data_IF_688362713582
#
_entry.id   IF_688362713582
#
_cell.length_a   1.000
_cell.length_b   1.000
_cell.length_c   1.000
_cell.angle_alpha   90.00
_cell.angle_beta   90.00
_cell.angle_gamma   90.00
#
_symmetry.space_group_name_H-M   'P 1'
#
loop_
_entity.id
_entity.type
_entity.pdbx_description
1 polymer ?
#
# COMPACT_ATOMS: atom_id res chain seq x y z
N UNK A 1 4.40 -14.41 -12.64
CA UNK A 1 3.05 -15.07 -12.72
C UNK A 1 2.86 -13.97 -11.17
N UNK A 2 3.26 -14.38 -9.66
CA UNK A 2 2.88 -13.56 -8.60
C UNK A 2 2.57 -11.97 -8.84
N UNK A 3 3.66 -11.22 -9.98
CA UNK A 3 3.47 -9.99 -10.28
C UNK A 3 1.90 -9.58 -10.79
N UNK A 4 1.85 -10.16 -11.68
CA UNK A 4 0.38 -9.95 -12.66
C UNK A 4 -0.89 -10.66 -11.84
N UNK A 5 -0.66 -10.93 -10.68
CA UNK A 5 -1.97 -11.75 -9.69
C UNK A 5 -1.75 -10.37 -8.69
N UNK A 6 -0.92 -9.66 -8.83
CA UNK A 6 -0.69 -8.57 -7.58
C UNK A 6 -1.27 -7.23 -8.20
N UNK A 7 -1.05 -7.09 -9.79
CA UNK A 7 -1.04 -5.82 -10.72
C UNK A 7 -2.47 -5.96 -11.03
N UNK A 8 -3.48 -7.39 -10.88
CA UNK A 8 -5.16 -7.62 -10.96
C UNK A 8 -5.89 -6.95 -10.12
N UNK A 9 -5.32 -6.83 -9.11
CA UNK A 9 -6.02 -5.97 -7.77
C UNK A 9 -6.09 -4.62 -8.11
N UNK A 10 -5.29 -3.99 -8.78
CA UNK A 10 -5.66 -1.98 -9.01
C UNK A 10 -6.19 -2.60 -10.29
N UNK A 11 -5.89 -3.25 -11.38
CA UNK A 11 -6.47 -3.22 -12.50
C UNK A 11 -8.19 -3.28 -12.22
N UNK A 12 -8.63 -4.25 -11.44
CA UNK A 12 -10.26 -4.34 -11.55
C UNK A 12 -10.48 -3.20 -10.49
N UNK A 13 -10.36 -2.26 -9.76
CA UNK A 13 -10.85 -1.56 -9.39
C UNK A 13 -10.64 -0.37 -9.96
N UNK A 14 -9.48 -0.08 -11.02
CA UNK A 14 -9.51 1.02 -12.16
C UNK A 14 -11.22 0.83 -12.93
N UNK A 15 -10.65 -0.36 -13.41
CA UNK A 15 -11.87 -0.58 -14.67
C UNK A 15 -13.16 -0.22 -13.78
N UNK A 16 -13.32 -0.64 -12.79
CA UNK A 16 -14.73 -0.22 -11.92
C UNK A 16 -14.70 1.06 -11.65
N UNK A 17 -13.86 1.37 -11.69
CA UNK A 17 -13.85 3.01 -10.93
C UNK A 17 -13.96 4.51 -12.27
N UNK A 18 -13.42 3.82 -13.23
CA UNK A 18 -13.15 5.03 -14.60
C UNK A 18 -14.17 5.02 -15.22
N UNK A 19 -14.90 4.46 -15.76
CA UNK A 19 -16.42 4.24 -16.32
C UNK A 19 -17.50 5.52 -15.47
N UNK A 20 -17.20 5.30 -14.23
CA UNK A 20 -17.99 6.71 -13.21
C UNK A 20 -17.39 7.98 -13.56
N UNK A 21 -16.46 7.94 -14.22
CA UNK A 21 -15.87 9.26 -14.60
C UNK A 21 -16.37 9.83 -15.90
N UNK A 22 -16.14 8.94 -16.79
CA UNK A 22 -16.80 8.90 -18.13
C UNK A 22 -18.01 9.11 -18.18
N UNK A 23 -18.81 8.37 -17.61
CA UNK A 23 -20.87 8.91 -17.44
C UNK A 23 -20.56 10.09 -16.96
N UNK A 24 -21.27 10.87 -17.12
CA UNK A 24 -22.14 12.12 -16.50
C UNK A 24 -23.55 11.52 -16.32
N UNK A 25 -24.13 12.32 -15.39
CA UNK A 25 -25.82 12.12 -15.40
C UNK A 25 -26.06 13.41 -15.25
N UNK A 26 -26.98 14.30 -15.86
CA UNK A 26 -27.62 15.44 -15.63
C UNK A 26 -29.22 15.45 -15.53
N UNK A 27 -30.16 16.32 -14.97
CA UNK A 27 -31.49 16.63 -15.10
C UNK A 27 -32.03 17.11 -16.54
N UNK A 28 -32.91 16.62 -17.75
CA UNK A 28 -32.92 17.04 -18.85
C UNK A 28 -33.57 19.04 -19.17
N UNK A 29 -33.60 19.14 -17.66
CA UNK A 29 -34.02 21.02 -17.67
C UNK A 29 -32.59 21.94 -18.22
N UNK A 30 -31.10 21.25 -17.96
CA UNK A 30 -29.82 21.81 -18.49
C UNK A 30 -29.37 21.21 -19.67
N UNK A 31 -30.21 21.01 -20.86
CA UNK A 31 -29.18 19.80 -21.54
C UNK A 31 -28.39 20.94 -22.34
N UNK A 32 -29.12 22.30 -22.03
CA UNK A 32 -28.56 23.02 -23.90
C UNK A 32 -26.81 23.97 -22.87
N UNK A 33 -26.62 23.58 -21.27
CA UNK A 33 -25.52 23.95 -21.26
C UNK A 33 -24.45 23.19 -21.59
N UNK A 34 -24.76 21.63 -21.97
CA UNK A 34 -23.16 20.82 -22.15
C UNK A 34 -23.38 20.55 -23.26
N UNK A 35 -23.83 21.34 -24.25
CA UNK A 35 -23.72 20.72 -26.21
C UNK A 35 -22.44 20.64 -26.72
N UNK A 36 -21.31 21.17 -25.88
CA UNK A 36 -19.91 20.97 -26.17
C UNK A 36 -18.90 20.15 -25.50
N UNK A 37 -20.06 19.19 -24.34
CA UNK A 37 -19.00 18.21 -23.58
C UNK A 37 -19.64 16.81 -23.62
N UNK A 38 -20.93 16.59 -24.91
CA UNK A 38 -21.75 15.64 -25.50
C UNK A 38 -20.58 14.58 -26.01
N UNK A 39 -19.62 13.91 -25.77
CA UNK A 39 -19.20 12.81 -26.94
C UNK A 39 -20.35 12.17 -27.93
N UNK A 40 -20.33 12.90 -29.75
CA UNK A 40 -20.89 12.59 -30.53
C UNK A 40 -22.42 12.34 -30.65
N UNK A 41 -23.24 13.13 -29.04
CA UNK A 41 -24.45 12.73 -29.21
C UNK A 41 -25.02 12.10 -28.41
N UNK A 42 -24.34 10.48 -28.14
CA UNK A 42 -24.99 9.56 -27.59
C UNK A 42 -25.10 9.83 -26.08
N UNK A 43 -26.09 9.61 -25.92
CA UNK A 43 -26.55 9.47 -24.20
C UNK A 43 -28.25 8.96 -24.23
N UNK A 44 -28.56 8.07 -23.08
CA UNK A 44 -29.86 7.31 -23.01
C UNK A 44 -30.53 8.41 -21.79
N UNK A 45 -31.62 8.62 -22.08
CA UNK A 45 -32.59 9.16 -21.17
C UNK A 45 -33.24 7.79 -20.58
N UNK A 46 -32.99 7.96 -19.05
CA UNK A 46 -33.58 6.90 -18.38
C UNK A 46 -34.31 8.27 -17.09
N UNK A 47 -35.79 8.35 -17.82
CA UNK A 47 -36.71 9.02 -17.03
C UNK A 47 -36.42 10.41 -16.70
N UNK A 48 -35.78 11.12 -15.41
CA UNK A 48 -35.44 12.61 -15.81
C UNK A 48 -34.38 12.73 -15.84
N UNK A 49 -33.27 12.12 -15.64
CA UNK A 49 -31.88 12.05 -16.09
C UNK A 49 -31.45 11.48 -17.43
N UNK A 50 -30.31 12.43 -17.79
CA UNK A 50 -29.98 12.44 -19.12
C UNK A 50 -28.17 11.43 -18.75
N UNK A 51 -27.88 10.21 -19.26
CA UNK A 51 -27.04 9.93 -18.88
C UNK A 51 -25.75 9.81 -20.31
N UNK A 52 -24.92 10.63 -20.48
CA UNK A 52 -24.41 10.94 -21.38
C UNK A 52 -22.69 10.74 -21.56
N UNK A 53 -21.90 10.62 -22.40
CA UNK A 53 -20.34 10.31 -22.32
C UNK A 53 -19.82 11.63 -22.38
N UNK A 54 -19.23 12.18 -20.89
CA UNK A 54 -18.54 13.64 -21.13
C UNK A 54 -17.12 13.31 -21.90
N UNK A 55 -16.84 14.19 -22.60
CA UNK A 55 -15.36 14.73 -23.78
C UNK A 55 -14.61 14.54 -22.43
N UNK A 56 -14.52 15.62 -21.67
CA UNK A 56 -14.11 15.81 -19.87
C UNK A 56 -13.89 15.22 -19.41
N UNK A 57 -14.78 14.36 -19.01
CA UNK A 57 -14.29 12.85 -18.46
C UNK A 57 -13.56 11.73 -19.26
N UNK A 58 -13.57 11.62 -20.93
CA UNK A 58 -12.92 10.79 -21.32
C UNK A 58 -11.79 11.09 -21.32
N UNK A 59 -11.35 12.20 -21.37
CA UNK A 59 -10.11 12.69 -20.95
C UNK A 59 -9.23 13.10 -19.85
N UNK A 60 -9.97 13.11 -19.05
CA UNK A 60 -9.22 12.62 -17.33
C UNK A 60 -9.43 11.24 -17.39
N UNK A 61 -10.58 10.23 -17.64
CA UNK A 61 -9.85 8.43 -17.66
C UNK A 61 -8.58 8.69 -18.60
N UNK A 62 -8.63 9.02 -19.97
CA UNK A 62 -7.48 8.72 -20.52
C UNK A 62 -6.11 9.06 -19.83
N UNK A 63 -5.85 10.21 -18.82
CA UNK A 63 -4.78 10.69 -18.43
C UNK A 63 -4.41 10.22 -16.76
N UNK A 64 -5.71 9.78 -16.14
CA UNK A 64 -5.24 8.95 -14.68
C UNK A 64 -4.98 7.42 -14.78
N UNK A 65 -5.78 6.73 -16.17
CA UNK A 65 -5.78 5.54 -16.25
C UNK A 65 -3.64 5.13 -16.32
N UNK A 66 -3.51 5.89 -17.38
CA UNK A 66 -1.51 5.19 -17.26
C UNK A 66 -0.98 6.02 -16.04
N UNK A 67 -1.00 6.57 -15.32
CA UNK A 67 -0.67 7.37 -14.05
C UNK A 67 -0.71 6.25 -12.76
N UNK A 68 -1.84 6.22 -12.79
CA UNK A 68 -2.46 5.03 -11.67
C UNK A 68 -1.47 3.73 -11.77
N UNK A 69 -1.57 3.04 -13.25
CA UNK A 69 -0.10 2.18 -13.30
C UNK A 69 0.80 2.26 -13.38
N UNK A 70 1.33 3.43 -13.64
CA UNK A 70 2.61 3.30 -13.49
C UNK A 70 2.97 3.45 -12.08
N UNK A 71 2.15 4.76 -11.09
CA UNK A 71 2.30 4.90 -10.28
C UNK A 71 2.34 3.61 -8.95
N UNK A 72 1.45 2.22 -9.78
CA UNK A 72 1.15 1.12 -8.84
C UNK A 72 2.46 0.11 -9.05
N UNK A 73 2.91 0.01 -10.26
CA UNK A 73 3.91 -0.72 -10.81
C UNK A 73 5.13 -0.12 -10.04
N UNK A 74 5.17 0.95 -9.91
CA UNK A 74 6.91 1.68 -9.43
C UNK A 74 6.81 1.12 -7.80
N UNK A 75 5.78 1.22 -6.99
CA UNK A 75 5.23 1.00 -5.71
C UNK A 75 5.52 -0.77 -5.52
N UNK A 76 5.15 -1.42 -6.43
CA UNK A 76 5.58 -2.75 -6.21
C UNK A 76 6.64 -2.98 -6.40
N UNK A 77 7.40 -2.58 -7.31
CA UNK A 77 8.65 -2.58 -7.90
C UNK A 77 9.71 -2.56 -6.67
N UNK A 78 9.50 -1.35 -5.95
CA UNK A 78 9.87 -1.00 -4.48
C UNK A 78 10.13 -2.01 -3.22
N UNK A 79 8.50 -2.20 -3.60
CA UNK A 79 8.10 -3.26 -2.06
C UNK A 79 8.50 -4.66 -2.66
N UNK A 80 8.76 -5.18 -3.83
CA UNK A 80 8.89 -6.94 -4.26
C UNK A 80 10.48 -6.79 -4.15
N UNK A 81 11.45 -5.65 -4.31
CA UNK A 81 12.58 -5.89 -4.78
C UNK A 81 13.48 -4.84 -3.28
N UNK A 82 12.72 -4.24 -2.40
CA UNK A 82 13.77 -3.77 -1.65
C UNK A 82 13.38 -4.13 -0.22
N UNK A 83 14.21 -4.79 0.51
CA UNK A 83 13.81 -5.12 2.09
C UNK A 83 13.57 -3.74 2.99
N UNK A 84 12.86 -4.27 4.26
CA UNK A 84 12.71 -2.70 5.27
C UNK A 84 13.96 -2.35 5.14
N UNK A 85 14.89 -2.98 5.75
CA UNK A 85 16.35 -2.09 5.83
C UNK A 85 16.91 -1.52 5.58
N UNK A 86 16.99 -1.76 4.19
CA UNK A 86 17.66 -0.98 3.13
C UNK A 86 16.78 0.20 2.87
N UNK A 87 15.35 0.26 3.17
CA UNK A 87 14.61 1.53 3.37
C UNK A 87 15.05 2.20 4.23
N UNK A 88 15.32 1.74 5.68
CA UNK A 88 16.39 2.61 6.80
C UNK A 88 17.57 3.10 6.14
N UNK A 89 18.21 2.39 5.50
CA UNK A 89 19.47 3.33 5.35
C UNK A 89 19.62 4.24 4.39
N UNK A 90 18.85 4.11 3.69
CA UNK A 90 18.47 5.18 2.61
C UNK A 90 17.51 6.59 3.35
N UNK A 91 17.01 5.97 4.10
CA UNK A 91 16.74 6.92 5.35
C UNK A 91 17.43 7.95 6.02
N UNK A 92 18.70 7.11 6.31
CA UNK A 92 19.54 7.71 7.25
C UNK A 92 20.64 8.11 6.14
N UNK A 93 20.66 7.90 5.02
CA UNK A 93 21.73 8.65 4.27
C UNK A 93 20.70 9.97 3.80
N UNK A 94 19.56 10.25 3.78
CA UNK A 94 18.53 11.29 3.28
C UNK A 94 18.79 12.03 4.94
N UNK A 95 19.56 12.27 5.90
CA UNK A 95 19.35 13.12 7.11
C UNK A 95 18.83 12.93 8.24
N UNK A 96 17.73 11.95 7.75
CA UNK A 96 16.41 11.20 8.89
C UNK A 96 17.07 11.11 10.59
N UNK A 97 16.61 11.69 11.25
CA UNK A 97 17.48 11.70 13.05
C UNK A 97 17.41 10.11 13.16
N UNK A 98 18.81 9.78 14.09
CA UNK A 98 18.98 8.58 14.46
C UNK A 98 17.96 7.47 15.00
N UNK A 99 17.19 8.28 16.36
CA UNK A 99 16.23 8.03 16.89
C UNK A 99 14.86 7.50 16.10
N UNK A 100 14.51 7.96 14.90
CA UNK A 100 13.65 7.37 14.47
C UNK A 100 13.69 5.92 13.66
N UNK A 101 14.93 6.20 13.12
CA UNK A 101 15.44 4.92 12.38
C UNK A 101 15.44 4.05 13.14
N UNK A 102 16.05 3.96 14.41
CA UNK A 102 16.13 2.93 15.65
C UNK A 102 14.99 2.61 15.79
N UNK A 103 14.32 3.39 16.36
CA UNK A 103 12.78 3.24 16.53
C UNK A 103 11.77 2.65 15.79
N UNK A 104 12.03 2.78 14.34
CA UNK A 104 11.63 2.06 13.03
C UNK A 104 12.01 1.07 12.85
N UNK A 105 13.60 0.55 13.12
CA UNK A 105 14.17 -1.09 13.46
C UNK A 105 13.33 -2.01 14.16
N UNK A 106 13.35 -1.67 15.47
CA UNK A 106 12.68 -2.17 16.48
C UNK A 106 11.45 -2.37 16.45
N UNK A 107 11.21 -1.52 15.79
CA UNK A 107 9.49 -2.15 15.20
C UNK A 107 9.14 -2.95 14.34
N UNK A 108 10.09 -2.61 13.13
CA UNK A 108 9.83 -3.93 12.45
C UNK A 108 10.26 -5.14 12.82
N UNK A 109 11.77 -5.66 13.66
CA UNK A 109 11.86 -6.42 14.49
C UNK A 109 10.69 -6.75 15.62
N UNK A 110 10.20 -6.09 16.11
CA UNK A 110 9.05 -6.60 16.75
C UNK A 110 7.35 -7.21 16.54
N UNK A 111 7.13 -6.84 15.18
CA UNK A 111 6.41 -7.08 14.36
C UNK A 111 6.17 -8.44 14.27
N UNK A 112 7.23 -8.93 13.91
CA UNK A 112 7.50 -10.68 13.77
C UNK A 112 7.58 -11.41 14.66
N UNK A 113 7.94 -11.16 16.15
CA UNK A 113 8.06 -11.79 17.16
C UNK A 113 6.43 -11.34 17.72
N UNK A 114 5.75 -10.33 17.83
CA UNK A 114 4.49 -10.39 18.25
C UNK A 114 3.59 -11.51 17.08
N UNK A 115 3.98 -11.14 15.99
CA UNK A 115 3.02 -11.90 14.74
C UNK A 115 3.23 -13.82 15.30
N UNK A 116 4.09 -14.14 15.58
CA UNK A 116 3.94 -15.45 16.35
C UNK A 116 3.52 -15.65 17.13
N UNK A 117 3.53 -14.68 18.24
CA UNK A 117 2.90 -14.69 19.63
C UNK A 117 1.37 -15.14 19.55
N UNK A 118 0.71 -14.00 18.58
CA UNK A 118 -0.41 -13.81 18.33
C UNK A 118 -0.98 -15.23 17.65
N UNK A 119 -0.55 -15.90 16.95
CA UNK A 119 -0.51 -17.09 15.58
C UNK A 119 -0.70 -17.97 17.14
N UNK A 120 0.00 -18.10 18.37
CA UNK A 120 -0.06 -19.10 19.03
C UNK A 120 -1.02 -19.47 19.95
N UNK A 121 -1.14 -18.08 20.18
CA UNK A 121 -2.10 -17.86 21.23
C UNK A 121 -3.55 -17.67 20.53
N UNK A 122 -3.80 -17.41 19.28
CA UNK A 122 -4.92 -17.51 18.44
C UNK A 122 -5.20 -18.95 18.54
N UNK A 123 -4.30 -20.12 17.96
CA UNK A 123 -3.88 -21.88 17.68
C UNK A 123 -4.84 -21.83 19.31
N UNK A 124 -4.19 -21.53 20.31
CA UNK A 124 -4.57 -21.99 21.64
C UNK A 124 -6.16 -21.50 22.05
N UNK A 125 -6.83 -20.53 21.42
CA UNK A 125 -8.33 -20.08 21.60
C UNK A 125 -8.95 -20.90 20.91
N UNK A 126 -8.39 -21.20 19.29
CA UNK A 126 -9.31 -21.90 18.81
C UNK A 126 -9.50 -23.52 18.76
N UNK A 127 -8.37 -24.05 19.42
CA UNK A 127 -8.32 -25.15 19.97
C UNK A 127 -9.16 -26.05 21.45
N UNK A 128 -9.85 -24.21 21.93
CA UNK A 128 -10.92 -24.04 22.89
C UNK A 128 -12.26 -24.00 22.60
N UNK A 129 -12.43 -23.42 21.00
CA UNK A 129 -13.56 -23.18 20.62
C UNK A 129 -13.90 -21.60 20.75
N UNK A 130 -12.86 -21.12 20.73
CA UNK A 130 -12.94 -19.15 21.07
C UNK A 130 -13.63 -18.75 20.05
N UNK A 131 -13.82 -19.55 19.01
CA UNK A 131 -14.04 -18.61 17.63
C UNK A 131 -15.77 -19.12 17.12
N UNK A 132 -16.33 -20.10 17.85
CA UNK A 132 -17.21 -20.45 17.49
C UNK A 132 -18.74 -19.60 17.54
N UNK A 133 -18.93 -18.53 17.94
CA UNK A 133 -19.65 -17.38 17.72
C UNK A 133 -19.31 -16.12 17.85
N UNK A 134 -20.20 -15.09 17.06
CA UNK A 134 -19.53 -13.71 17.32
C UNK A 134 -19.08 -13.23 18.55
N UNK A 135 -20.23 -13.38 19.17
CA UNK A 135 -19.69 -13.16 20.91
C UNK A 135 -18.12 -13.59 21.38
N UNK A 136 -18.17 -14.67 20.99
CA UNK A 136 -16.97 -15.39 21.79
C UNK A 136 -15.89 -15.08 21.13
N UNK A 137 -16.36 -14.98 20.08
CA UNK A 137 -14.70 -14.06 19.16
C UNK A 137 -14.38 -12.79 19.19
N UNK A 138 -15.68 -11.78 19.61
CA UNK A 138 -14.88 -10.64 20.65
C UNK A 138 -14.54 -10.85 21.96
N UNK A 139 -15.00 -12.01 22.59
CA UNK A 139 -14.34 -11.94 23.98
C UNK A 139 -12.85 -12.27 23.78
N UNK A 140 -12.68 -13.56 22.83
CA UNK A 140 -11.08 -14.33 22.78
C UNK A 140 -10.11 -13.17 21.79
N UNK A 141 -10.67 -12.60 21.36
CA UNK A 141 -10.21 -11.65 20.48
C UNK A 141 -9.54 -10.46 21.81
N UNK A 142 -10.38 -10.32 22.41
CA UNK A 142 -9.87 -9.36 24.00
C UNK A 142 -9.19 -9.83 24.78
N UNK A 143 -9.51 -11.07 24.85
CA UNK A 143 -8.31 -12.04 25.64
C UNK A 143 -6.81 -12.31 25.05
N UNK A 144 -6.91 -11.91 23.71
CA UNK A 144 -5.90 -12.08 22.75
C UNK A 144 -5.09 -10.55 22.97
N UNK A 145 -5.20 -9.59 22.91
CA UNK A 145 -5.15 -8.08 23.07
C UNK A 145 -4.71 -8.20 23.88
N UNK A 146 -5.51 -8.54 25.05
CA UNK A 146 -4.69 -7.96 26.36
C UNK A 146 -3.13 -8.73 26.65
N UNK A 147 -3.39 -10.40 26.33
CA UNK A 147 -1.90 -10.90 26.82
C UNK A 147 -0.93 -10.49 25.94
N UNK A 148 -1.20 -10.13 24.47
CA UNK A 148 -0.56 -9.86 23.30
C UNK A 148 0.24 -8.32 24.15
N UNK A 149 -0.61 -7.12 24.91
CA UNK A 149 -0.34 -6.26 25.69
C UNK A 149 0.91 -6.60 27.06
N UNK A 150 0.44 -7.27 27.67
CA UNK A 150 0.98 -8.06 28.49
C UNK A 150 2.60 -8.69 28.41
N UNK A 151 2.35 -9.48 27.38
CA UNK A 151 4.13 -9.75 27.29
C UNK A 151 4.80 -8.86 26.46
N UNK A 152 4.12 -7.56 25.37
CA UNK A 152 5.10 -6.93 25.25
C UNK A 152 5.50 -5.64 25.98
N UNK A 153 5.08 -5.68 26.95
CA UNK A 153 5.38 -5.08 28.06
C UNK A 153 6.38 -5.80 29.11
N UNK A 154 6.69 -7.18 29.29
CA UNK A 154 7.39 -7.72 29.90
C UNK A 154 8.74 -7.90 28.90
N UNK A 155 8.64 -7.91 28.00
CA UNK A 155 9.42 -8.35 26.36
C UNK A 155 10.18 -6.71 26.27
N UNK A 156 9.69 -5.73 26.71
CA UNK A 156 10.02 -4.04 26.85
C UNK A 156 11.12 -4.02 27.82
N UNK A 157 10.52 -4.66 29.26
CA UNK A 157 11.55 -4.89 30.50
C UNK A 157 12.86 -5.28 30.08
N UNK A 158 12.64 -6.49 29.20
CA UNK A 158 13.41 -6.94 29.10
C UNK A 158 14.94 -7.03 28.29
N UNK A 159 14.26 -6.73 27.16
CA UNK A 159 15.15 -5.72 25.98
C UNK A 159 16.13 -4.49 26.52
N UNK A 160 14.99 -3.76 27.39
CA UNK A 160 16.20 -2.66 27.74
C UNK A 160 16.89 -2.93 28.72
N UNK A 161 16.60 -4.00 29.71
CA UNK A 161 17.73 -4.50 30.51
C UNK A 161 19.21 -4.87 29.95
N UNK A 162 18.49 -6.28 28.92
CA UNK A 162 19.93 -6.09 28.13
C UNK A 162 20.20 -5.14 27.56
N UNK A 163 20.43 -4.22 26.87
CA UNK A 163 20.70 -2.95 26.47
C UNK A 163 21.24 -2.59 27.37
N UNK A 164 21.09 -2.19 28.24
CA UNK A 164 21.92 -1.38 29.74
C UNK A 164 22.41 -2.29 30.44
N UNK A 165 22.40 -3.77 30.35
CA UNK A 165 24.05 -4.77 30.76
C UNK A 165 25.10 -4.59 29.58
N UNK A 166 24.72 -4.37 27.90
CA UNK A 166 25.43 -4.35 27.21
C UNK A 166 26.13 -2.40 26.64
N UNK A 167 25.81 -2.08 28.06
CA UNK A 167 26.62 -0.16 27.92
C UNK A 167 25.84 0.70 26.89
N UNK A 168 24.27 0.05 26.37
CA UNK A 168 23.69 1.22 25.59
C UNK A 168 23.95 2.85 26.17
N UNK A 169 24.20 3.57 24.97
CA UNK A 169 24.78 5.23 25.40
C UNK A 169 23.54 6.06 24.27
N UNK A 170 22.05 5.17 24.19
CA UNK A 170 21.23 6.19 23.37
C UNK A 170 21.14 5.65 21.87
N UNK A 171 21.84 5.14 21.68
CA UNK A 171 22.21 4.88 19.92
C UNK A 171 22.59 3.44 19.79
N UNK A 172 21.98 2.56 18.98
CA UNK A 172 21.85 1.44 18.33
C UNK A 172 22.71 1.32 16.62
N UNK A 173 24.11 1.10 17.42
CA UNK A 173 24.81 0.83 16.28
C UNK A 173 25.01 -0.31 16.09
N UNK A 174 24.08 -0.67 15.00
CA UNK A 174 24.13 -1.98 14.25
C UNK A 174 24.82 -1.96 12.97
N UNK A 175 25.83 -2.76 12.77
CA UNK A 175 27.01 -3.18 11.88
C UNK A 175 25.57 -3.31 10.63
N UNK A 176 25.90 -2.41 9.20
CA UNK A 176 25.36 -2.68 8.22
C UNK A 176 26.36 -3.88 7.23
N UNK A 177 26.21 -4.93 6.73
CA UNK A 177 26.92 -5.46 5.88
C UNK A 177 26.22 -4.66 4.44
N UNK A 178 26.82 -4.09 3.38
CA UNK A 178 26.90 -3.35 2.46
C UNK A 178 27.84 -4.12 1.61
N UNK A 179 27.45 -4.55 -0.06
CA UNK A 179 26.03 -3.84 -0.54
C UNK A 179 25.55 -5.31 -1.31
N UNK A 180 24.05 -5.44 -1.24
CA UNK A 180 23.68 -6.20 -2.77
C UNK A 180 24.01 -5.69 -3.67
N UNK A 181 25.13 -6.05 -4.69
CA UNK A 181 25.12 -5.75 -5.84
C UNK A 181 24.27 -6.40 -7.11
N UNK A 182 23.31 -4.99 -7.05
CA UNK A 182 22.33 -5.73 -8.24
C UNK A 182 22.99 -5.84 -9.44
N UNK A 183 22.87 -6.72 -10.05
CA UNK A 183 23.23 -7.43 -12.01
C UNK A 183 22.80 -5.98 -12.50
N UNK A 184 23.82 -5.59 -13.49
CA UNK A 184 23.60 -4.74 -13.81
C UNK A 184 22.43 -4.69 -14.99
N UNK A 185 22.00 -5.71 -15.50
CA UNK A 185 21.31 -6.22 -15.86
C UNK A 185 19.95 -5.75 -15.46
N UNK A 186 19.43 -5.82 -14.22
CA UNK A 186 17.96 -5.81 -13.51
C UNK A 186 17.73 -4.72 -13.11
N UNK A 187 18.78 -3.83 -13.10
CA UNK A 187 18.45 -2.12 -13.28
C UNK A 187 18.46 -1.69 -14.13
N UNK A 188 18.78 -1.83 -15.50
CA UNK A 188 18.91 -1.60 -16.69
C UNK A 188 17.22 -1.86 -16.89
N UNK A 189 17.02 -2.71 -16.91
CA UNK A 189 15.36 -3.49 -16.90
C UNK A 189 14.27 -2.67 -16.33
N UNK A 190 14.42 -2.27 -14.98
CA UNK A 190 13.62 -1.88 -14.31
C UNK A 190 13.65 -0.18 -14.45
N UNK A 191 14.96 0.51 -14.64
CA UNK A 191 14.87 1.56 -15.23
C UNK A 191 14.09 2.01 -16.97
N UNK A 192 14.33 1.03 -17.48
CA UNK A 192 13.55 1.03 -18.76
C UNK A 192 12.14 1.20 -18.60
N UNK A 193 11.93 0.08 -17.85
CA UNK A 193 10.43 0.05 -17.19
C UNK A 193 9.77 1.06 -16.25
N UNK A 194 10.70 2.33 -15.36
CA UNK A 194 10.02 3.23 -15.11
C UNK A 194 10.07 4.06 -16.09
N UNK A 195 10.62 4.32 -17.20
CA UNK A 195 11.00 5.59 -17.97
C UNK A 195 9.83 5.03 -18.99
N UNK A 196 9.46 4.32 -19.50
CA UNK A 196 8.48 4.01 -20.53
C UNK A 196 7.16 3.87 -19.81
N UNK A 197 6.59 3.63 -18.32
CA UNK A 197 5.60 4.28 -18.06
C UNK A 197 5.23 5.50 -17.54
N UNK A 198 6.52 6.50 -16.92
CA UNK A 198 6.25 7.56 -17.31
C UNK A 198 6.18 8.51 -18.46
N UNK A 199 6.84 7.72 -19.59
CA UNK A 199 6.89 8.35 -21.29
C UNK A 199 5.36 8.53 -21.40
N UNK A 200 4.63 7.39 -21.48
CA UNK A 200 3.83 6.66 -21.70
C UNK A 200 2.33 7.65 -20.72
N UNK A 201 2.52 8.02 -19.37
CA UNK A 201 1.61 9.09 -18.63
C UNK A 201 1.97 10.25 -19.49
N UNK A 202 3.14 10.63 -19.50
CA UNK A 202 3.58 11.99 -20.32
C UNK A 202 2.80 12.31 -21.67
N UNK A 203 2.99 10.97 -22.40
CA UNK A 203 2.60 11.20 -23.87
C UNK A 203 0.48 11.28 -23.45
N UNK A 204 0.29 10.52 -22.52
CA UNK A 204 -1.44 10.76 -22.66
C UNK A 204 -1.64 12.45 -22.18
N UNK A 205 -0.89 12.86 -21.72
CA UNK A 205 -1.04 14.56 -21.09
C UNK A 205 -1.12 15.41 -22.00
N UNK A 206 -0.36 15.58 -23.38
CA UNK A 206 -0.30 16.12 -24.13
C UNK A 206 -1.86 16.07 -25.37
#
# INVERSE_FOLDING_TARGET
KLYLRLLSLPLMFLLTSLPALAIGGIELNQIQAIHSDIWQGWGISIGNFYLYVSLTGLYQVSLLFPRTLASTSCMYFILLTIPFTEILQILRQLRFPPLLTELLLLMYRFIFSLLAIADELWIAQNSRCGYRTWKLGMRSLGILIGQLLQRTLVNYRQVSLSLASRGFNGELRVWHSSPYKPSRRYTFEALFGCTVLTLLSFVFQR
#
